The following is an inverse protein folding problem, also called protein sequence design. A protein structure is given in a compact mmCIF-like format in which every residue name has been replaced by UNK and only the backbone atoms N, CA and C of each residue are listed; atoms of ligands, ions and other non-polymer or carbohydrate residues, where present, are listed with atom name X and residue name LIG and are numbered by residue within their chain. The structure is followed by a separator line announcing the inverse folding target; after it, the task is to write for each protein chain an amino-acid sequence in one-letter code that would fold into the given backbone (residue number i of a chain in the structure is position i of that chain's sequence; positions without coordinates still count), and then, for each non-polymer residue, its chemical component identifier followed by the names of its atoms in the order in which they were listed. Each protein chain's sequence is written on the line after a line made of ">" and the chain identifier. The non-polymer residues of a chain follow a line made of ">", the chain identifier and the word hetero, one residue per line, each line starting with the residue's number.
data_IF_358866823848
#
_entry.id   IF_358866823848
#
_cell.length_a   1.000
_cell.length_b   1.000
_cell.length_c   1.000
_cell.angle_alpha   90.00
_cell.angle_beta   90.00
_cell.angle_gamma   90.00
#
_symmetry.space_group_name_H-M   'P 1'
#
loop_
_entity.id
_entity.type
_entity.pdbx_description
1 polymer ?
#
# COMPACT_ATOMS: atom_id res chain seq x y z
N UNK A 1 -9.69 10.00 -30.98
CA UNK A 1 -10.79 11.08 -29.59
C UNK A 1 -9.83 11.81 -28.39
N UNK A 2 -9.91 12.62 -27.50
CA UNK A 2 -9.34 12.66 -26.52
C UNK A 2 -8.52 11.88 -25.57
N UNK A 3 -7.57 11.79 -25.16
CA UNK A 3 -7.29 10.87 -24.12
C UNK A 3 -8.09 11.47 -22.29
N UNK A 4 -8.25 10.52 -21.82
CA UNK A 4 -8.92 10.63 -20.35
C UNK A 4 -8.27 11.76 -19.63
N UNK A 5 -8.89 12.61 -18.79
CA UNK A 5 -8.09 13.15 -17.53
C UNK A 5 -7.65 11.79 -16.42
N UNK A 6 -7.10 12.20 -15.31
CA UNK A 6 -6.65 11.52 -14.43
C UNK A 6 -7.70 11.36 -13.35
N UNK A 7 -8.40 12.00 -13.04
CA UNK A 7 -9.68 12.09 -12.87
C UNK A 7 -10.61 11.17 -13.30
N UNK A 8 -10.63 11.06 -14.68
CA UNK A 8 -11.50 10.14 -15.26
C UNK A 8 -11.37 9.17 -14.97
N UNK A 9 -9.74 8.78 -15.29
CA UNK A 9 -9.43 7.24 -15.20
C UNK A 9 -9.59 6.34 -13.74
N UNK A 10 -9.14 7.71 -13.01
CA UNK A 10 -9.16 7.21 -11.58
C UNK A 10 -11.07 6.89 -11.15
N UNK A 11 -12.20 7.72 -11.82
CA UNK A 11 -13.83 7.15 -11.81
C UNK A 11 -13.99 6.00 -12.33
N UNK A 12 -13.36 5.42 -13.69
CA UNK A 12 -13.56 4.39 -14.51
C UNK A 12 -12.81 2.74 -13.98
N UNK A 13 -11.83 3.47 -13.14
CA UNK A 13 -10.74 2.37 -11.88
C UNK A 13 -12.04 1.84 -11.23
N UNK A 14 -12.46 2.53 -10.49
CA UNK A 14 -13.63 2.52 -9.03
C UNK A 14 -14.82 1.72 -9.65
N UNK A 15 -15.59 2.18 -10.98
CA UNK A 15 -16.81 1.74 -11.06
C UNK A 15 -16.19 0.24 -11.69
N UNK A 16 -15.05 -0.21 -12.30
CA UNK A 16 -14.84 -1.23 -12.39
C UNK A 16 -14.73 -2.12 -11.31
N UNK A 17 -13.63 -1.58 -10.61
CA UNK A 17 -13.80 -2.37 -9.26
C UNK A 17 -15.14 -2.98 -8.44
N UNK A 18 -16.11 -1.64 -8.39
CA UNK A 18 -17.34 -1.87 -7.76
C UNK A 18 -18.00 -3.12 -8.35
N UNK A 19 -18.30 -3.13 -10.04
CA UNK A 19 -19.15 -3.96 -11.28
C UNK A 19 -17.89 -5.38 -10.50
N UNK A 20 -16.91 -5.50 -10.94
CA UNK A 20 -16.01 -6.61 -10.46
C UNK A 20 -16.44 -7.40 -9.12
N UNK A 21 -16.51 -6.46 -7.94
CA UNK A 21 -16.51 -7.28 -6.81
C UNK A 21 -18.64 -7.70 -6.87
N UNK A 22 -18.93 -7.17 -7.57
CA UNK A 22 -20.56 -7.33 -7.79
C UNK A 22 -20.40 -8.39 -8.72
N UNK A 23 -19.49 -9.03 -9.18
CA UNK A 23 -20.22 -10.41 -10.42
C UNK A 23 -18.92 -11.03 -9.45
N UNK A 24 -18.59 -11.40 -8.06
CA UNK A 24 -17.58 -12.25 -7.88
C UNK A 24 -18.87 -12.80 -6.39
N UNK A 25 -19.36 -14.21 -7.11
CA UNK A 25 -20.12 -14.65 -5.99
C UNK A 25 -18.98 -15.58 -4.72
N UNK A 26 -18.38 -16.02 -4.91
CA UNK A 26 -17.40 -16.39 -4.03
C UNK A 26 -15.56 -15.60 -3.73
N UNK A 27 -15.55 -14.43 -2.78
CA UNK A 27 -14.67 -13.78 -2.36
C UNK A 27 -13.23 -14.50 -2.01
N UNK A 28 -13.94 -15.49 -1.62
CA UNK A 28 -12.69 -15.98 -0.83
C UNK A 28 -12.20 -16.97 -2.33
N UNK A 29 -12.66 -17.70 -3.33
CA UNK A 29 -12.25 -18.36 -4.21
C UNK A 29 -11.39 -17.53 -4.97
N UNK A 30 -12.07 -16.51 -5.27
CA UNK A 30 -11.56 -14.99 -6.39
C UNK A 30 -10.11 -15.08 -6.00
N UNK A 31 -9.61 -15.15 -4.29
CA UNK A 31 -8.41 -14.84 -4.09
C UNK A 31 -7.11 -15.93 -3.59
N UNK A 32 -8.26 -17.31 -3.51
CA UNK A 32 -7.57 -18.50 -3.44
C UNK A 32 -6.16 -18.79 -4.04
N UNK A 33 -6.11 -18.55 -5.24
CA UNK A 33 -4.89 -19.06 -6.26
C UNK A 33 -3.53 -18.32 -5.60
N UNK A 34 -3.73 -16.64 -5.29
CA UNK A 34 -3.17 -16.25 -5.31
C UNK A 34 -1.84 -15.92 -3.74
N UNK A 35 -3.35 -16.47 -2.61
CA UNK A 35 -2.79 -17.08 -1.29
C UNK A 35 -1.74 -18.56 -1.56
N UNK A 36 -2.45 -19.42 -2.15
CA UNK A 36 -2.03 -20.15 -2.48
C UNK A 36 -0.43 -20.09 -3.45
N UNK A 37 -0.13 -19.50 -4.30
CA UNK A 37 0.89 -18.84 -4.75
C UNK A 37 2.13 -18.38 -3.71
N UNK A 38 1.25 -17.78 -3.27
CA UNK A 38 2.33 -17.19 -1.41
C UNK A 38 2.60 -18.05 -0.80
N UNK A 39 2.12 -18.77 -0.45
CA UNK A 39 2.42 -20.08 0.20
C UNK A 39 3.25 -20.91 -0.17
N UNK A 40 3.27 -21.56 -1.27
CA UNK A 40 4.36 -22.44 -2.17
C UNK A 40 5.57 -21.79 -2.14
N UNK A 41 5.32 -20.29 -2.47
CA UNK A 41 6.88 -19.47 -2.62
C UNK A 41 7.56 -19.88 -1.33
N UNK A 42 7.27 -19.73 -0.04
CA UNK A 42 7.64 -20.15 1.12
C UNK A 42 7.79 -21.19 1.23
N UNK A 43 7.11 -22.39 0.58
CA UNK A 43 7.31 -23.91 1.02
C UNK A 43 8.86 -24.13 0.45
N UNK A 44 9.15 -23.45 -1.28
CA UNK A 44 9.57 -23.44 -1.98
C UNK A 44 11.46 -23.24 -1.22
N UNK A 45 11.06 -21.87 -1.16
CA UNK A 45 12.30 -21.22 -0.59
C UNK A 45 12.53 -22.02 0.90
N UNK A 46 12.09 -22.83 1.53
CA UNK A 46 12.40 -23.45 2.67
C UNK A 46 12.10 -24.88 2.11
N UNK A 47 12.55 -25.33 0.79
CA UNK A 47 13.07 -26.72 0.73
C UNK A 47 12.06 -27.44 1.04
N UNK A 48 10.64 -27.34 0.81
CA UNK A 48 9.86 -28.54 1.22
C UNK A 48 9.12 -28.25 2.53
N UNK A 49 9.71 -27.67 3.52
CA UNK A 49 10.04 -27.86 5.27
C UNK A 49 8.78 -27.07 5.58
N UNK A 50 7.49 -27.28 6.02
CA UNK A 50 6.48 -26.47 6.17
C UNK A 50 6.60 -25.61 7.70
N UNK A 51 7.20 -26.17 8.31
CA UNK A 51 7.84 -25.10 10.00
C UNK A 51 8.78 -23.88 9.31
N UNK A 52 9.58 -24.05 8.21
CA UNK A 52 10.41 -23.37 8.06
C UNK A 52 9.77 -22.54 7.50
N UNK A 53 9.38 -22.69 6.17
CA UNK A 53 7.85 -21.94 5.51
C UNK A 53 7.37 -21.56 6.13
N UNK A 54 6.72 -21.71 7.77
CA UNK A 54 5.98 -20.59 8.56
C UNK A 54 6.57 -19.51 8.84
N UNK A 55 8.07 -20.14 9.16
CA UNK A 55 8.64 -19.06 10.06
C UNK A 55 9.29 -18.15 8.67
N UNK A 56 9.42 -18.26 8.02
CA UNK A 56 9.75 -17.14 6.58
C UNK A 56 8.53 -16.39 6.33
N UNK A 57 7.36 -17.24 6.58
CA UNK A 57 6.42 -16.38 6.05
C UNK A 57 6.03 -14.83 7.52
N UNK A 58 6.63 -15.65 8.10
CA UNK A 58 6.26 -14.98 9.77
C UNK A 58 7.17 -13.45 9.66
N UNK A 59 8.58 -13.83 9.11
CA UNK A 59 9.63 -12.89 9.10
C UNK A 59 9.59 -12.25 7.92
N UNK A 60 8.68 -12.35 7.06
CA UNK A 60 8.37 -11.38 5.50
C UNK A 60 7.51 -10.51 5.75
N UNK A 61 6.67 -10.78 6.98
CA UNK A 61 5.40 -9.67 7.28
C UNK A 61 5.52 -9.03 8.11
N UNK A 62 6.65 -9.53 9.18
CA UNK A 62 7.17 -8.37 10.43
C UNK A 62 8.53 -7.52 9.61
N UNK A 63 9.43 -7.84 8.46
CA UNK A 63 9.78 -6.99 7.81
C UNK A 63 8.86 -5.81 7.17
N UNK A 64 8.13 -6.35 6.08
CA UNK A 64 7.16 -5.71 5.99
C UNK A 64 6.44 -4.34 6.53
N UNK A 65 5.95 -4.76 8.11
CA UNK A 65 5.27 -4.08 8.99
C UNK A 65 6.38 -3.00 9.63
N UNK A 66 7.45 -3.85 9.43
CA UNK A 66 8.39 -2.64 10.15
C UNK A 66 9.18 -1.36 9.00
N UNK A 67 9.18 -2.18 7.86
CA UNK A 67 9.31 -1.15 6.84
C UNK A 67 8.05 -0.34 7.07
N UNK A 68 6.68 -0.25 6.70
CA UNK A 68 5.76 0.48 6.97
C UNK A 68 5.43 1.82 8.28
N UNK A 69 6.39 1.36 9.42
CA UNK A 69 6.35 1.50 10.60
C UNK A 69 7.36 3.16 10.67
N UNK A 70 8.14 2.50 9.75
CA UNK A 70 9.51 3.50 9.55
C UNK A 70 9.04 4.59 8.38
N UNK A 71 8.09 3.85 7.36
CA UNK A 71 7.41 5.21 6.31
C UNK A 71 6.95 5.99 7.28
N UNK A 72 6.16 5.26 7.69
CA UNK A 72 4.61 6.80 8.92
C UNK A 72 5.61 7.36 9.27
N UNK A 73 6.44 6.97 10.53
CA UNK A 73 6.90 8.31 11.07
C UNK A 73 7.72 9.03 10.29
N UNK A 74 8.53 8.98 9.23
CA UNK A 74 9.21 9.86 8.22
C UNK A 74 8.11 10.89 7.29
N UNK A 75 7.07 9.86 7.51
CA UNK A 75 5.94 10.80 6.44
C UNK A 75 5.16 12.10 7.80
N UNK A 76 5.12 11.93 8.98
CA UNK A 76 4.91 12.59 10.65
C UNK A 76 5.90 13.67 10.31
N UNK A 77 7.15 13.29 10.08
CA UNK A 77 8.61 13.90 10.16
C UNK A 77 7.85 15.54 8.96
N UNK A 78 8.18 14.70 8.00
CA UNK A 78 7.63 15.68 6.41
C UNK A 78 6.90 16.54 6.95
N UNK A 79 5.75 15.84 7.26
CA UNK A 79 4.64 16.71 7.55
C UNK A 79 4.68 18.16 8.34
N UNK A 80 5.65 17.76 9.47
CA UNK A 80 5.55 18.58 10.71
C UNK A 80 6.58 19.85 10.16
N UNK A 81 8.28 19.49 9.46
CA UNK A 81 8.80 20.03 8.95
C UNK A 81 8.16 20.97 7.88
N UNK A 82 7.49 20.54 6.86
CA UNK A 82 6.33 21.48 6.43
C UNK A 82 5.71 22.45 6.69
N UNK A 83 4.71 22.33 7.76
CA UNK A 83 3.99 22.43 8.62
C UNK A 83 4.79 24.09 9.24
N UNK A 84 5.93 23.51 9.40
CA UNK A 84 7.31 24.75 10.03
C UNK A 84 7.48 25.47 9.13
N UNK A 85 7.94 25.22 7.96
CA UNK A 85 8.79 25.85 6.84
C UNK A 85 7.24 26.98 6.22
N UNK A 86 5.72 26.79 6.00
CA UNK A 86 4.79 27.31 5.74
C UNK A 86 4.87 28.32 6.70
N UNK A 87 4.49 28.03 8.07
CA UNK A 87 4.69 28.72 9.28
C UNK A 87 6.06 30.17 9.08
N UNK A 88 7.06 30.03 8.49
CA UNK A 88 8.02 30.81 8.88
C UNK A 88 8.33 31.27 7.56
N UNK A 89 7.82 30.81 6.80
CA UNK A 89 7.35 31.46 5.16
C UNK A 89 6.14 32.82 5.75
N UNK A 90 5.45 32.46 6.31
CA UNK A 90 3.87 33.16 6.59
C UNK A 90 4.42 34.53 7.82
N UNK A 91 5.58 34.30 8.28
CA UNK A 91 6.15 35.39 9.17
C UNK A 91 6.72 36.16 8.53
N UNK A 92 7.92 35.87 8.00
CA UNK A 92 8.71 36.71 6.93
C UNK A 92 7.97 37.35 5.82
N UNK A 93 6.60 36.80 5.41
CA UNK A 93 5.82 37.80 4.75
C UNK A 93 4.98 38.59 5.23
N UNK A 94 4.75 38.34 6.45
CA UNK A 94 4.22 39.12 7.19
C UNK A 94 4.84 41.22 7.70
N UNK A 95 6.56 40.54 7.86
CA UNK A 95 6.86 41.92 7.73
C UNK A 95 7.12 42.93 6.28
N UNK A 96 6.89 42.51 5.63
CA UNK A 96 6.20 43.55 4.21
C UNK A 96 5.47 44.36 4.03
N UNK A 97 4.54 44.58 5.18
CA UNK A 97 3.59 45.51 5.14
C UNK A 97 3.63 46.79 5.53
#
# INVERSE_FOLDING_TARGET
>A
MASPTATERRLAASIAAHESWAATPDRSARTAPARRALEDKFLAEAGGDPRRAEHLRRAYFQRLALKSARARRRSRELAAEAVTADAELAALGGDAS
#
